data_IF_313314780579
#
_entry.id   IF_313314780579
#
_cell.length_a   1.000
_cell.length_b   1.000
_cell.length_c   1.000
_cell.angle_alpha   90.00
_cell.angle_beta   90.00
_cell.angle_gamma   90.00
#
_symmetry.space_group_name_H-M   'P 1'
#
loop_
_entity.id
_entity.type
_entity.pdbx_description
1 polymer ?
#
# COMPACT_ATOMS: atom_id res chain seq x y z
N UNK A 1 -27.91 -20.57 31.72
CA UNK A 1 -26.27 -20.62 30.60
C UNK A 1 -27.62 -19.51 29.65
N UNK A 2 -26.63 -18.10 29.76
CA UNK A 2 -26.87 -17.65 28.64
C UNK A 2 -26.54 -17.81 27.30
N UNK A 3 -27.55 -18.15 26.34
CA UNK A 3 -27.07 -17.82 24.65
C UNK A 3 -27.04 -17.09 24.38
N UNK A 4 -26.10 -16.54 24.64
CA UNK A 4 -25.63 -14.83 23.52
C UNK A 4 -26.09 -15.03 22.27
N UNK A 5 -26.61 -14.19 21.71
CA UNK A 5 -27.24 -14.55 20.06
C UNK A 5 -25.47 -14.86 19.44
N UNK A 6 -25.76 -15.54 18.33
CA UNK A 6 -24.12 -15.63 17.20
C UNK A 6 -23.61 -14.31 17.33
N UNK A 7 -25.04 -13.51 16.49
CA UNK A 7 -24.57 -11.95 16.09
C UNK A 7 -23.75 -11.11 17.20
N UNK A 8 -24.19 -11.08 18.12
CA UNK A 8 -23.95 -10.62 19.14
C UNK A 8 -22.49 -10.92 19.40
N UNK A 9 -21.65 -12.20 19.71
CA UNK A 9 -20.65 -13.04 19.75
C UNK A 9 -19.64 -12.08 18.53
N UNK A 10 -20.24 -12.31 17.09
CA UNK A 10 -19.57 -11.83 16.35
C UNK A 10 -19.41 -10.08 16.17
N UNK A 11 -20.19 -9.03 16.70
CA UNK A 11 -19.95 -8.16 17.07
C UNK A 11 -19.32 -7.69 17.91
N UNK A 12 -19.19 -8.50 19.10
CA UNK A 12 -17.62 -8.41 20.34
C UNK A 12 -16.40 -8.89 20.09
N UNK A 13 -16.18 -9.69 19.11
CA UNK A 13 -15.04 -9.46 17.84
C UNK A 13 -14.27 -8.47 17.32
N UNK A 14 -15.69 -8.28 16.24
CA UNK A 14 -15.10 -7.36 15.76
C UNK A 14 -14.80 -6.41 16.49
N UNK A 15 -15.34 -5.85 17.39
CA UNK A 15 -15.57 -4.43 18.13
C UNK A 15 -13.72 -4.50 19.32
N UNK A 16 -13.55 -5.66 19.53
CA UNK A 16 -12.25 -5.61 19.90
C UNK A 16 -10.92 -6.07 18.79
N UNK A 17 -11.23 -6.59 17.55
CA UNK A 17 -10.22 -5.90 17.01
C UNK A 17 -10.22 -4.90 16.06
N UNK A 18 -11.35 -4.22 16.12
CA UNK A 18 -11.29 -2.17 16.12
C UNK A 18 -10.47 -1.82 17.25
N UNK A 19 -10.45 -2.22 18.07
CA UNK A 19 -9.38 -1.56 19.37
C UNK A 19 -8.35 -1.90 19.13
N UNK A 20 -7.66 -3.25 18.75
CA UNK A 20 -6.32 -3.20 18.33
C UNK A 20 -6.03 -2.63 16.99
N UNK A 21 -6.97 -2.66 16.21
CA UNK A 21 -6.63 -1.38 15.11
C UNK A 21 -6.35 0.27 15.71
N UNK A 22 -7.26 0.93 16.46
CA UNK A 22 -6.85 1.83 16.52
C UNK A 22 -6.26 2.26 18.08
N UNK A 23 -5.77 0.88 18.79
CA UNK A 23 -4.65 0.87 19.45
C UNK A 23 -3.31 1.42 18.73
N UNK A 24 -2.89 0.77 17.45
CA UNK A 24 -2.36 0.60 16.66
C UNK A 24 -2.06 1.78 15.34
N UNK A 25 -2.75 3.23 15.90
CA UNK A 25 -2.54 3.50 14.36
C UNK A 25 -1.31 4.44 14.17
N UNK A 26 -1.36 4.17 12.96
CA UNK A 26 0.21 4.24 12.17
C UNK A 26 -0.51 6.24 11.76
N UNK A 27 0.91 7.00 12.30
CA UNK A 27 0.68 8.43 12.08
C UNK A 27 2.00 8.71 10.50
N UNK A 28 1.68 8.59 9.72
CA UNK A 28 2.02 9.22 8.05
C UNK A 28 2.32 10.77 7.88
N UNK A 29 3.52 10.63 8.39
CA UNK A 29 4.67 12.25 8.16
C UNK A 29 5.33 12.25 6.81
N UNK A 30 4.65 13.43 5.86
CA UNK A 30 5.15 13.62 4.78
C UNK A 30 6.62 14.25 5.13
N UNK A 31 7.36 13.76 4.13
CA UNK A 31 9.19 13.94 4.71
C UNK A 31 9.45 15.30 3.72
N UNK A 32 10.48 16.18 4.16
CA UNK A 32 10.37 17.63 3.84
C UNK A 32 11.17 17.61 2.58
N UNK A 33 10.39 18.47 1.53
CA UNK A 33 10.53 18.86 0.03
C UNK A 33 12.48 18.98 0.35
N UNK A 34 13.00 17.78 -0.60
CA UNK A 34 14.35 17.96 -1.23
C UNK A 34 14.43 18.78 -2.83
N UNK A 35 15.98 19.55 -2.57
CA UNK A 35 16.00 20.30 -3.86
C UNK A 35 17.10 19.56 -4.61
N UNK A 36 17.68 18.89 -4.43
CA UNK A 36 18.36 18.15 -5.35
C UNK A 36 18.09 16.79 -6.29
N UNK A 37 18.12 16.53 -7.25
CA UNK A 37 17.64 15.55 -8.33
C UNK A 37 17.42 14.13 -7.80
N UNK A 38 18.94 14.18 -7.24
CA UNK A 38 18.76 12.53 -6.94
C UNK A 38 18.25 12.23 -5.69
N UNK A 39 18.26 13.57 -4.87
CA UNK A 39 17.62 13.69 -3.26
C UNK A 39 15.71 13.13 -3.84
N UNK A 40 15.28 14.08 -5.20
CA UNK A 40 13.92 14.18 -5.63
C UNK A 40 13.71 12.49 -5.85
N UNK A 41 14.35 11.60 -7.04
CA UNK A 41 14.26 10.27 -7.10
C UNK A 41 13.98 9.66 -6.03
N UNK A 42 14.85 9.48 -4.67
CA UNK A 42 14.98 9.22 -3.66
C UNK A 42 13.40 9.33 -2.92
N UNK A 43 12.95 11.04 -2.88
CA UNK A 43 11.68 11.16 -2.51
C UNK A 43 10.90 10.33 -3.00
N UNK A 44 10.60 10.49 -4.23
CA UNK A 44 9.77 9.82 -5.30
C UNK A 44 9.70 8.65 -4.82
N UNK A 45 10.35 7.74 -4.47
CA UNK A 45 10.54 6.32 -4.17
C UNK A 45 9.74 6.12 -2.82
N UNK A 46 10.36 7.19 -1.90
CA UNK A 46 9.94 7.10 -0.54
C UNK A 46 8.29 7.68 0.00
N UNK A 47 7.94 8.41 -1.19
CA UNK A 47 6.32 9.10 -1.10
C UNK A 47 5.49 8.23 -1.50
N UNK A 48 6.28 6.72 -2.62
CA UNK A 48 5.33 6.00 -3.55
C UNK A 48 5.02 4.85 -2.40
N UNK A 49 6.06 4.13 -1.57
CA UNK A 49 6.29 3.07 -0.80
C UNK A 49 5.26 3.68 0.09
N UNK A 50 5.25 4.93 0.86
CA UNK A 50 4.14 5.78 2.36
C UNK A 50 2.83 5.25 1.44
N UNK A 51 2.67 6.05 0.04
CA UNK A 51 1.30 6.00 -0.49
C UNK A 51 1.07 3.99 -0.31
N UNK A 52 1.44 3.38 -0.42
CA UNK A 52 1.30 1.83 -0.49
C UNK A 52 0.85 1.08 1.07
N UNK A 53 1.82 1.92 1.95
CA UNK A 53 1.58 1.66 3.52
C UNK A 53 0.11 1.97 3.96
N UNK A 54 -0.17 3.86 3.48
CA UNK A 54 -1.21 4.00 3.96
C UNK A 54 -2.57 3.57 3.22
N UNK A 55 -2.68 3.05 1.95
CA UNK A 55 -3.38 2.13 0.76
C UNK A 55 -3.64 0.84 1.98
N UNK A 56 -2.68 0.18 2.60
CA UNK A 56 -3.06 -1.09 3.07
C UNK A 56 -3.74 -1.04 4.44
N UNK A 57 -2.97 0.00 4.99
CA UNK A 57 -4.01 0.49 6.46
C UNK A 57 -5.34 1.13 6.43
N UNK A 58 -6.00 1.99 5.02
CA UNK A 58 -7.01 2.55 4.77
C UNK A 58 -7.93 1.35 4.39
N UNK A 59 -7.85 0.03 3.77
CA UNK A 59 -7.98 -0.99 3.11
C UNK A 59 -8.76 -1.55 3.83
N UNK A 60 -7.28 -1.54 5.28
CA UNK A 60 -7.75 -3.00 6.82
C UNK A 60 -8.82 -1.85 7.54
N UNK A 61 -8.75 -0.84 7.78
CA UNK A 61 -9.67 0.38 8.17
C UNK A 61 -11.22 0.71 7.54
N UNK A 62 -10.94 0.40 6.46
CA UNK A 62 -12.65 0.34 5.54
C UNK A 62 -13.07 -1.16 5.80
N UNK A 63 -12.19 -1.69 5.93
CA UNK A 63 -12.93 -3.68 5.79
C UNK A 63 -13.44 -3.70 7.45
N UNK A 64 -12.66 -3.36 8.68
CA UNK A 64 -13.24 -3.31 9.99
C UNK A 64 -14.54 -2.78 9.61
N UNK A 65 -15.13 -1.40 9.27
CA UNK A 65 -15.93 -0.48 9.55
C UNK A 65 -16.85 -1.07 8.46
N UNK A 66 -17.14 -2.39 7.40
CA UNK A 66 -17.50 -3.02 6.54
C UNK A 66 -18.32 -3.84 7.59
N UNK A 67 -17.10 -4.65 7.90
CA UNK A 67 -18.29 -5.71 8.97
C UNK A 67 -18.80 -5.19 10.29
N UNK A 68 -18.18 -4.42 10.49
CA UNK A 68 -19.19 -3.85 11.61
C UNK A 68 -20.16 -3.46 11.50
N UNK A 69 -20.78 -2.67 10.05
CA UNK A 69 -21.98 -2.48 9.63
C UNK A 69 -23.02 -3.64 9.44
N UNK A 70 -21.97 -4.50 8.79
CA UNK A 70 -22.77 -6.01 8.25
C UNK A 70 -23.19 -6.61 9.54
N UNK A 71 -22.62 -6.70 10.53
CA UNK A 71 -23.07 -7.40 11.80
C UNK A 71 -24.05 -6.85 12.32
N UNK A 72 -23.91 -5.22 12.46
CA UNK A 72 -25.11 -4.93 13.06
C UNK A 72 -26.47 -4.77 12.32
N UNK A 73 -26.19 -4.62 10.64
CA UNK A 73 -27.44 -4.71 10.19
C UNK A 73 -28.26 -5.94 9.99
N UNK A 74 -27.28 -7.30 10.30
CA UNK A 74 -27.34 -8.44 10.70
C UNK A 74 -28.38 -8.85 11.54
N UNK A 75 -27.84 -8.30 12.86
CA UNK A 75 -28.17 -8.23 14.12
C UNK A 75 -30.04 -7.61 14.21
N UNK A 76 -29.46 -6.21 13.64
CA UNK A 76 -31.08 -5.55 13.40
C UNK A 76 -32.26 -6.39 12.90
N UNK A 77 -32.10 -7.19 11.66
CA UNK A 77 -33.08 -7.77 10.86
C UNK A 77 -33.16 -9.17 11.56
N UNK A 78 -32.59 -9.74 12.16
CA UNK A 78 -33.03 -10.41 13.05
C UNK A 78 -33.52 -10.20 14.09
N UNK A 79 -33.70 -9.19 14.79
CA UNK A 79 -34.45 -8.39 15.64
C UNK A 79 -35.90 -8.06 15.24
N UNK A 80 -35.77 -7.68 14.04
CA UNK A 80 -37.17 -7.66 13.10
C UNK A 80 -38.04 -8.87 13.19
N UNK A 81 -37.19 -9.84 12.53
CA UNK A 81 -38.13 -11.27 12.53
C UNK A 81 -38.31 -11.51 13.86
N UNK A 82 -37.64 -11.60 15.08
CA UNK A 82 -37.83 -12.74 16.43
C UNK A 82 -39.46 -11.69 16.78
N UNK A 83 -40.09 -12.34 17.43
CA UNK A 83 -41.63 -12.11 17.48
C UNK A 83 -41.94 -13.11 18.88
N UNK A 84 -42.41 -12.69 19.80
CA UNK A 84 -43.10 -13.02 21.02
C UNK A 84 -41.90 -13.38 22.68
N UNK A 85 -41.82 -14.35 22.90
CA UNK A 85 -41.01 -14.16 24.36
C UNK A 85 -39.60 -14.49 23.48
N UNK A 86 -39.23 -14.63 22.90
CA UNK A 86 -37.77 -14.83 22.47
C UNK A 86 -37.29 -13.17 22.37
N UNK A 87 -38.17 -12.55 21.71
CA UNK A 87 -37.35 -10.69 21.90
C UNK A 87 -37.25 -10.26 23.17
N UNK A 88 -37.98 -10.77 24.37
CA UNK A 88 -38.55 -10.55 25.91
C UNK A 88 -36.89 -10.54 26.06
N UNK A 89 -36.61 -11.98 25.95
CA UNK A 89 -35.01 -12.76 26.54
C UNK A 89 -34.27 -11.75 26.16
N UNK A 90 -34.04 -11.77 24.21
CA UNK A 90 -33.03 -11.24 23.83
C UNK A 90 -32.80 -9.52 23.98
N UNK A 91 -33.99 -8.83 24.24
CA UNK A 91 -33.45 -7.78 24.07
C UNK A 91 -33.26 -7.14 25.74
N UNK A 92 -33.35 -8.16 26.71
CA UNK A 92 -32.45 -7.90 27.74
C UNK A 92 -30.67 -8.16 27.39
N UNK A 93 -30.91 -9.27 27.15
CA UNK A 93 -29.05 -9.00 26.26
C UNK A 93 -28.07 -8.20 25.60
N UNK A 94 -29.78 -7.50 24.85
CA UNK A 94 -28.95 -6.53 23.67
C UNK A 94 -29.04 -5.37 24.30
N UNK A 95 -30.17 -4.71 25.40
CA UNK A 95 -29.85 -3.29 26.54
C UNK A 95 -28.45 -3.86 27.52
N UNK A 96 -28.30 -4.92 27.68
CA UNK A 96 -26.86 -5.39 28.59
C UNK A 96 -25.89 -4.57 28.02
N UNK A 97 -25.82 -5.54 26.60
CA UNK A 97 -24.38 -5.37 25.76
C UNK A 97 -24.46 -4.12 25.11
N UNK A 98 -25.52 -3.22 24.61
CA UNK A 98 -25.18 -1.90 24.47
C UNK A 98 -25.24 -0.45 25.18
N UNK A 99 -25.25 -1.00 26.50
CA UNK A 99 -25.19 -0.71 27.71
C UNK A 99 -23.88 -0.42 28.22
N UNK A 100 -23.32 -2.51 28.01
CA UNK A 100 -21.54 -2.55 28.56
C UNK A 100 -20.71 -2.21 27.40
N UNK A 101 -21.01 -1.87 25.89
CA UNK A 101 -19.87 -1.84 25.12
C UNK A 101 -20.34 -0.52 24.54
N UNK A 102 -18.92 0.12 24.19
CA UNK A 102 -19.20 1.30 23.60
C UNK A 102 -18.85 1.19 22.54
N UNK A 103 -20.19 0.49 21.43
CA UNK A 103 -20.03 0.71 20.10
C UNK A 103 -19.78 1.40 19.03
N UNK A 104 -20.74 2.70 19.38
CA UNK A 104 -20.76 3.94 19.00
C UNK A 104 -19.69 4.60 19.38
N UNK A 105 -18.66 4.55 20.12
CA UNK A 105 -17.82 5.42 20.59
C UNK A 105 -16.88 5.29 19.17
N UNK A 106 -16.29 3.40 19.09
CA UNK A 106 -15.59 2.88 18.49
C UNK A 106 -15.92 3.00 17.09
N UNK A 107 -17.14 2.99 16.89
CA UNK A 107 -17.49 2.79 15.17
C UNK A 107 -17.37 4.70 14.62
N UNK A 108 -17.22 5.40 15.72
CA UNK A 108 -17.12 6.86 15.40
C UNK A 108 -15.52 7.56 15.41
N UNK A 109 -14.35 6.47 16.35
CA UNK A 109 -13.03 6.31 16.27
C UNK A 109 -13.11 5.86 15.00
N UNK A 110 -13.23 4.59 14.62
CA UNK A 110 -12.87 4.27 13.03
C UNK A 110 -12.96 5.07 12.26
N UNK A 111 -14.45 5.38 11.91
CA UNK A 111 -14.66 6.85 11.15
C UNK A 111 -13.55 7.80 10.92
N UNK A 112 -13.03 8.40 11.93
CA UNK A 112 -12.22 9.04 11.89
C UNK A 112 -11.07 9.11 11.65
N UNK A 113 -10.60 7.95 11.86
CA UNK A 113 -9.21 7.61 11.33
C UNK A 113 -9.44 7.22 9.82
N UNK A 114 -10.28 6.58 9.54
CA UNK A 114 -10.35 6.55 8.05
C UNK A 114 -10.31 7.91 7.13
N UNK A 115 -10.99 8.86 8.02
CA UNK A 115 -11.03 9.88 7.50
C UNK A 115 -9.53 10.74 7.73
N UNK A 116 -8.92 10.85 8.56
CA UNK A 116 -7.67 11.34 9.30
C UNK A 116 -6.31 10.54 7.75
N UNK A 117 -6.70 9.12 7.51
CA UNK A 117 -5.84 8.67 6.53
C UNK A 117 -6.39 8.92 5.19
N UNK A 118 -7.41 8.79 4.67
CA UNK A 118 -7.73 9.79 3.66
C UNK A 118 -6.97 11.12 3.37
N UNK A 119 -7.28 11.73 4.30
CA UNK A 119 -6.45 13.40 3.94
C UNK A 119 -4.88 12.91 4.52
N UNK A 120 -4.24 12.49 4.77
CA UNK A 120 -3.03 12.06 4.68
C UNK A 120 -2.60 11.56 3.66
N UNK A 121 -3.57 10.69 2.72
CA UNK A 121 -2.96 9.94 1.43
C UNK A 121 -3.39 10.63 0.22
N UNK A 122 -3.85 11.46 0.30
CA UNK A 122 -4.40 13.10 -0.43
C UNK A 122 -3.28 14.00 -0.52
N UNK A 123 -2.43 13.83 0.87
CA UNK A 123 -1.31 15.14 0.99
C UNK A 123 -0.20 14.52 0.86
N UNK A 124 0.18 13.33 0.64
CA UNK A 124 1.32 12.63 0.31
C UNK A 124 1.22 12.70 -1.28
N UNK A 125 0.05 12.27 -1.94
CA UNK A 125 -0.57 12.52 -3.97
C UNK A 125 -0.28 13.69 -4.39
N UNK A 126 -0.72 14.64 -3.38
CA UNK A 126 -0.50 16.00 -3.83
C UNK A 126 1.19 16.23 -3.86
N UNK A 127 2.22 16.14 -2.77
CA UNK A 127 3.30 15.94 -3.21
C UNK A 127 3.76 15.49 -3.72
N UNK A 128 3.47 14.24 -3.83
CA UNK A 128 4.26 13.09 -5.01
C UNK A 128 4.02 14.02 -6.87
N UNK A 129 2.61 14.69 -6.72
CA UNK A 129 2.19 15.28 -8.53
C UNK A 129 3.31 16.60 -8.29
N UNK A 130 3.64 16.83 -6.59
CA UNK A 130 4.86 18.45 -6.95
C UNK A 130 6.50 17.62 -7.44
N UNK A 131 6.88 16.55 -7.15
CA UNK A 131 7.61 16.00 -7.19
C UNK A 131 7.78 15.69 -8.63
N UNK A 132 6.77 14.75 -9.51
CA UNK A 132 7.12 14.47 -10.43
C UNK A 132 6.70 15.35 -11.23
N UNK A 133 6.26 16.88 -11.28
CA UNK A 133 6.36 17.96 -11.81
C UNK A 133 7.90 18.49 -12.15
N UNK A 134 8.48 18.42 -10.93
CA UNK A 134 9.84 19.01 -10.50
C UNK A 134 10.62 18.10 -11.23
N UNK A 135 10.81 16.61 -11.43
CA UNK A 135 11.67 15.65 -12.18
C UNK A 135 11.21 16.12 -13.66
N UNK A 136 10.33 16.29 -13.91
CA UNK A 136 9.82 16.46 -15.32
C UNK A 136 10.05 18.10 -16.15
N UNK A 137 10.20 18.86 -15.21
CA UNK A 137 10.97 20.05 -15.71
C UNK A 137 12.62 19.98 -16.00
N UNK A 138 12.55 19.26 -14.81
CA UNK A 138 14.63 18.94 -15.05
C UNK A 138 14.97 17.80 -16.17
N UNK A 139 14.03 17.09 -16.84
CA UNK A 139 14.29 16.65 -18.01
C UNK A 139 14.25 17.05 -19.37
N UNK A 140 15.69 17.09 -20.06
CA UNK A 140 15.74 17.90 -21.49
C UNK A 140 14.32 17.24 -22.45
N UNK A 141 13.94 18.28 -23.36
CA UNK A 141 13.06 18.31 -23.93
C UNK A 141 13.60 17.00 -25.30
N UNK A 142 12.54 15.82 -25.47
CA UNK A 142 12.64 14.68 -26.20
C UNK A 142 12.39 15.63 -27.64
N UNK A 143 13.09 16.03 -28.27
CA UNK A 143 12.40 15.91 -29.72
C UNK A 143 11.46 15.15 -30.25
N UNK A 144 9.61 15.39 -30.24
CA UNK A 144 9.17 14.95 -31.04
C UNK A 144 9.53 14.88 -32.55
N UNK A 145 9.80 13.41 -32.61
CA UNK A 145 10.03 13.01 -34.03
C UNK A 145 8.70 12.76 -34.41
N UNK A 146 7.95 13.57 -35.36
CA UNK A 146 6.87 13.88 -36.09
C UNK A 146 6.73 12.46 -36.89
N UNK A 147 6.13 11.60 -37.29
CA UNK A 147 4.95 10.56 -37.41
C UNK A 147 4.90 11.15 -39.01
N UNK A 148 5.55 11.23 -40.17
CA UNK A 148 5.18 11.05 -41.44
C UNK A 148 5.99 10.79 -42.42
N UNK A 149 5.80 10.19 -43.34
CA UNK A 149 6.57 9.11 -44.58
C UNK A 149 6.40 10.09 -45.92
N UNK A 150 7.62 10.63 -46.16
CA UNK A 150 7.24 10.70 -47.75
C UNK A 150 9.44 9.99 -48.16
N UNK A 151 9.46 9.47 -49.52
CA UNK A 151 10.29 8.62 -50.00
C UNK A 151 11.13 9.22 -50.45
N UNK A 152 12.93 8.83 -50.53
CA UNK A 152 13.72 8.63 -51.51
C UNK A 152 14.81 9.24 -50.99
N UNK A 153 16.00 9.11 -51.20
CA UNK A 153 17.35 9.30 -51.57
C UNK A 153 18.42 10.17 -50.50
N UNK A 154 18.78 9.11 -49.60
CA UNK A 154 20.16 8.80 -49.60
C UNK A 154 21.06 9.92 -50.40
N UNK A 155 22.48 11.10 -49.39
CA UNK A 155 22.86 11.50 -49.32
C UNK A 155 23.73 11.19 -48.20
N UNK A 156 25.42 10.63 -48.69
CA UNK A 156 25.97 10.44 -47.64
C UNK A 156 26.42 11.48 -46.26
N UNK A 157 26.69 11.26 -45.61
CA UNK A 157 27.35 11.70 -44.25
C UNK A 157 27.84 10.32 -43.17
N UNK A 158 28.95 10.26 -43.04
CA UNK A 158 30.02 9.12 -42.30
C UNK A 158 29.01 9.10 -41.08
N UNK A 159 28.62 8.11 -40.93
CA UNK A 159 27.80 7.74 -40.13
C UNK A 159 28.71 6.94 -38.57
N UNK A 160 28.68 7.97 -37.94
CA UNK A 160 30.00 7.43 -36.40
C UNK A 160 28.65 6.64 -36.16
N UNK A 161 29.27 5.28 -36.67
CA UNK A 161 28.57 3.81 -36.09
C UNK A 161 29.43 4.14 -34.63
N UNK A 162 29.28 3.82 -33.53
CA UNK A 162 29.76 3.46 -32.74
C UNK A 162 30.07 1.72 -32.64
N UNK A 163 30.96 0.98 -32.78
CA UNK A 163 30.95 -0.05 -33.27
C UNK A 163 31.25 -0.92 -31.70
N UNK A 164 30.80 0.01 -30.85
CA UNK A 164 30.91 -0.96 -29.12
C UNK A 164 29.97 -1.63 -29.27
N UNK A 165 30.72 -3.00 -29.47
CA UNK A 165 29.71 -4.24 -29.45
C UNK A 165 29.74 -4.47 -27.81
N UNK A 166 28.96 -3.78 -26.78
CA UNK A 166 28.50 -4.56 -25.46
C UNK A 166 28.81 -5.98 -25.93
N UNK A 167 29.86 -6.51 -24.77
CA UNK A 167 30.70 -7.89 -24.25
C UNK A 167 29.14 -8.21 -24.09
N UNK A 168 28.83 -9.62 -24.28
CA UNK A 168 27.97 -11.04 -24.21
C UNK A 168 28.05 -10.70 -22.78
N UNK A 169 27.46 -10.07 -21.69
CA UNK A 169 27.31 -10.72 -20.55
C UNK A 169 26.11 -12.02 -20.56
N UNK A 170 26.40 -13.39 -20.38
CA UNK A 170 25.45 -14.33 -19.63
C UNK A 170 25.79 -13.69 -18.20
N UNK A 171 24.24 -13.33 -18.36
CA UNK A 171 23.66 -13.43 -16.73
C UNK A 171 23.43 -15.23 -16.03
N UNK A 172 23.65 -15.15 -14.48
CA UNK A 172 23.50 -16.40 -14.25
C UNK A 172 21.44 -16.17 -14.39
N UNK A 173 21.48 -17.62 -14.92
CA UNK A 173 19.88 -18.11 -14.70
C UNK A 173 19.50 -18.89 -13.33
N UNK A 174 18.95 -18.03 -12.18
CA UNK A 174 18.44 -18.91 -11.24
C UNK A 174 17.32 -20.18 -11.09
N UNK A 175 17.61 -21.16 -11.60
CA UNK A 175 16.58 -22.75 -11.25
C UNK A 175 15.79 -21.98 -10.34
N UNK A 176 15.57 -22.02 -9.17
CA UNK A 176 15.35 -22.19 -7.70
C UNK A 176 15.54 -22.56 -6.99
N UNK A 177 16.57 -23.41 -6.80
CA UNK A 177 17.15 -23.82 -5.73
C UNK A 177 17.38 -22.90 -4.86
N UNK A 178 17.24 -22.88 -3.40
CA UNK A 178 16.91 -21.91 -2.29
C UNK A 178 18.91 -22.49 -1.74
N UNK A 179 19.27 -23.40 -1.91
CA UNK A 179 20.46 -23.36 -1.28
C UNK A 179 21.27 -22.41 -2.48
N UNK A 180 21.30 -22.30 -3.80
CA UNK A 180 21.98 -21.45 -4.69
C UNK A 180 22.03 -20.27 -4.27
N UNK A 181 20.84 -19.55 -3.65
CA UNK A 181 20.48 -18.23 -3.92
C UNK A 181 21.52 -17.12 -3.52
N UNK A 182 21.86 -17.46 -2.18
CA UNK A 182 23.11 -16.79 -1.83
C UNK A 182 24.43 -16.51 -3.38
N UNK A 183 24.69 -17.47 -3.61
CA UNK A 183 26.08 -17.28 -4.43
C UNK A 183 25.77 -17.23 -6.09
N UNK A 184 24.05 -17.40 -6.21
CA UNK A 184 23.55 -16.85 -7.07
C UNK A 184 23.89 -15.04 -7.03
N UNK A 185 23.02 -14.37 -5.81
CA UNK A 185 22.65 -13.08 -5.84
C UNK A 185 24.34 -12.38 -5.63
N UNK A 186 25.28 -12.85 -5.27
CA UNK A 186 27.02 -12.77 -4.98
C UNK A 186 27.45 -12.50 -6.59
N UNK A 187 27.26 -13.66 -7.29
CA UNK A 187 27.55 -13.51 -8.56
C UNK A 187 27.27 -12.32 -9.41
N UNK A 188 25.94 -12.19 -9.46
CA UNK A 188 24.88 -11.33 -9.79
C UNK A 188 25.79 -10.06 -9.31
N UNK A 189 25.75 -9.78 -8.37
CA UNK A 189 26.09 -8.56 -7.43
C UNK A 189 27.42 -7.85 -8.08
N UNK A 190 28.76 -8.71 -8.26
CA UNK A 190 29.40 -8.65 -8.87
C UNK A 190 29.86 -8.20 -10.37
N UNK A 191 28.69 -9.39 -10.85
CA UNK A 191 28.55 -9.40 -12.72
C UNK A 191 27.88 -7.58 -12.88
N UNK A 192 27.00 -7.48 -11.87
CA UNK A 192 25.94 -5.93 -12.59
C UNK A 192 26.35 -4.92 -11.59
N UNK A 193 27.03 -4.88 -10.53
CA UNK A 193 27.60 -3.60 -9.48
C UNK A 193 28.89 -3.77 -9.40
N UNK A 194 29.73 -4.26 -10.06
CA UNK A 194 31.21 -4.47 -10.00
C UNK A 194 31.61 -4.91 -7.99
N UNK A 195 31.30 -5.06 -7.45
CA UNK A 195 31.37 -4.99 -6.35
C UNK A 195 32.58 -5.77 -6.11
N UNK A 196 33.45 -5.89 -5.52
CA UNK A 196 34.22 -6.28 -5.02
C UNK A 196 34.14 -7.45 -4.18
N UNK A 197 34.89 -8.60 -4.55
CA UNK A 197 34.60 -10.27 -3.94
C UNK A 197 34.59 -10.01 -2.55
N UNK A 198 35.64 -8.98 -2.29
CA UNK A 198 36.40 -8.67 -1.03
C UNK A 198 35.29 -8.11 0.27
N UNK A 199 34.06 -7.44 -0.16
CA UNK A 199 32.89 -6.60 0.35
C UNK A 199 31.97 -7.56 0.46
N UNK A 200 32.35 -8.85 -0.01
CA UNK A 200 31.09 -9.56 0.44
C UNK A 200 31.00 -9.87 1.87
N UNK A 201 29.85 -10.23 2.46
CA UNK A 201 29.85 -10.81 3.64
C UNK A 201 29.42 -12.46 3.31
N UNK A 202 30.63 -12.77 3.77
CA UNK A 202 31.42 -14.24 4.36
C UNK A 202 30.52 -14.46 5.20
N UNK A 203 29.59 -15.70 4.75
CA UNK A 203 28.89 -16.49 5.34
C UNK A 203 29.68 -17.76 5.52
#
# INVERSE_FOLDING_TARGET
>A
MSSSSPHLATLKNIITEIDVVLANQKTFVTPPPQIPPLSQQIQHKTLRNLLRDLDFELEEAQSRLKDLKCAHNGLLSLRDKMTGRERETDNLVFQEFFEGCDYLGKSSELKGYVRKLGSERHSVEDELQSVEDAIAATAPPIPARQLTPPAIQIAQSPVRRNIAKLPAVSLPKFDGDISEWFGFWDHFRILVHNVDPAELPQL
#
